data_IF_644617581397
#
_entry.id   IF_644617581397
#
_cell.length_a   1.000
_cell.length_b   1.000
_cell.length_c   1.000
_cell.angle_alpha   90.00
_cell.angle_beta   90.00
_cell.angle_gamma   90.00
#
_symmetry.space_group_name_H-M   'P 1'
#
loop_
_entity.id
_entity.type
_entity.pdbx_description
1 polymer ?
#
# COMPACT_ATOMS: atom_id res chain seq x y z
N UNK A 1 31.92 -43.75 -45.56
CA UNK A 1 31.42 -44.18 -44.35
C UNK A 1 31.10 -43.10 -42.42
N UNK A 2 31.45 -41.86 -43.04
CA UNK A 2 31.64 -40.54 -42.54
C UNK A 2 30.93 -39.62 -42.49
N UNK A 3 29.78 -39.53 -43.42
CA UNK A 3 28.30 -38.54 -43.61
C UNK A 3 27.48 -39.29 -42.58
N UNK A 4 26.56 -40.03 -42.48
CA UNK A 4 25.28 -40.56 -41.81
C UNK A 4 25.55 -40.40 -40.04
N UNK A 5 26.86 -40.89 -40.03
CA UNK A 5 27.01 -40.09 -38.18
C UNK A 5 27.05 -38.68 -38.18
N UNK A 6 27.59 -37.88 -38.82
CA UNK A 6 27.54 -36.53 -38.62
C UNK A 6 26.33 -35.57 -38.74
N UNK A 7 25.18 -36.60 -39.64
CA UNK A 7 23.83 -36.14 -39.70
C UNK A 7 22.86 -36.21 -38.27
N UNK A 8 23.46 -37.43 -38.03
CA UNK A 8 23.01 -37.94 -36.30
C UNK A 8 23.42 -37.48 -35.78
N UNK A 9 24.43 -36.47 -35.24
CA UNK A 9 24.97 -35.79 -34.46
C UNK A 9 24.40 -34.65 -34.75
N UNK A 10 24.22 -33.88 -35.66
CA UNK A 10 23.53 -32.23 -36.04
C UNK A 10 22.33 -32.47 -35.53
N UNK A 11 21.71 -33.32 -35.89
CA UNK A 11 20.16 -33.83 -35.41
C UNK A 11 19.77 -34.15 -33.69
N UNK A 12 20.89 -34.69 -33.12
CA UNK A 12 20.91 -34.67 -31.76
C UNK A 12 20.82 -33.24 -31.34
N UNK A 13 21.89 -32.23 -31.96
CA UNK A 13 22.12 -31.04 -31.33
C UNK A 13 20.95 -30.24 -31.50
N UNK A 14 20.62 -30.12 -32.92
CA UNK A 14 19.52 -29.35 -33.25
C UNK A 14 18.25 -29.73 -31.62
N UNK A 15 17.85 -31.31 -31.40
CA UNK A 15 16.74 -31.16 -30.37
C UNK A 15 17.01 -31.10 -29.00
N UNK A 16 18.59 -31.21 -28.56
CA UNK A 16 18.92 -30.66 -27.33
C UNK A 16 18.74 -28.93 -27.28
N UNK A 17 19.09 -28.25 -28.36
CA UNK A 17 18.99 -26.94 -28.31
C UNK A 17 17.44 -26.34 -28.42
N UNK A 18 16.79 -27.16 -28.98
CA UNK A 18 14.97 -26.65 -29.37
C UNK A 18 14.46 -27.28 -27.81
N UNK A 19 15.06 -28.21 -26.59
CA UNK A 19 14.49 -28.47 -25.63
C UNK A 19 15.18 -27.22 -24.63
N UNK A 20 16.12 -27.05 -24.81
CA UNK A 20 17.16 -25.54 -24.00
C UNK A 20 16.04 -25.05 -24.29
N UNK A 21 15.77 -24.17 -25.59
CA UNK A 21 14.90 -22.98 -25.76
C UNK A 21 13.49 -23.46 -25.36
N UNK A 22 12.72 -24.23 -25.32
CA UNK A 22 11.34 -24.83 -24.54
C UNK A 22 11.61 -24.69 -23.72
N UNK A 23 12.41 -24.98 -22.73
CA UNK A 23 12.67 -25.10 -21.50
C UNK A 23 12.64 -23.59 -20.80
N UNK A 24 13.18 -22.94 -21.50
CA UNK A 24 13.46 -21.76 -20.89
C UNK A 24 12.78 -20.48 -21.26
N UNK A 25 11.57 -21.08 -22.57
CA UNK A 25 10.52 -20.20 -22.75
C UNK A 25 9.50 -20.73 -21.90
N UNK A 26 9.36 -21.77 -21.33
CA UNK A 26 8.59 -22.62 -20.35
C UNK A 26 8.93 -22.19 -19.12
N UNK A 27 10.05 -21.94 -18.93
CA UNK A 27 10.39 -21.13 -17.58
C UNK A 27 10.41 -19.59 -17.07
N UNK A 28 10.39 -18.81 -18.35
CA UNK A 28 9.53 -17.74 -18.59
C UNK A 28 7.77 -17.66 -18.41
N UNK A 29 7.47 -18.27 -18.47
CA UNK A 29 5.89 -18.38 -18.59
C UNK A 29 4.82 -18.82 -17.29
N UNK A 30 6.13 -18.65 -16.10
CA UNK A 30 5.82 -19.24 -14.70
C UNK A 30 5.50 -18.26 -14.01
N UNK A 31 3.79 -18.63 -14.02
CA UNK A 31 2.40 -17.20 -13.81
C UNK A 31 3.00 -15.92 -12.58
N UNK A 32 2.74 -14.86 -12.55
CA UNK A 32 3.21 -13.63 -11.96
C UNK A 32 2.93 -13.60 -10.70
N UNK A 33 3.56 -13.32 -9.76
CA UNK A 33 3.66 -13.01 -8.70
C UNK A 33 1.96 -11.79 -8.27
N UNK A 34 1.47 -11.96 -7.37
CA UNK A 34 0.35 -11.32 -7.20
C UNK A 34 0.22 -9.87 -8.08
N UNK A 35 -0.42 -9.11 -9.04
CA UNK A 35 -0.08 -8.34 -10.18
C UNK A 35 -0.19 -6.88 -9.29
N UNK A 36 0.86 -5.92 -9.50
CA UNK A 36 1.70 -5.27 -8.67
C UNK A 36 -0.38 -3.67 -8.21
N UNK A 37 -1.05 -3.72 -9.12
CA UNK A 37 -2.88 -3.52 -9.30
C UNK A 37 -3.32 -3.86 -8.00
N UNK A 38 -3.21 -5.15 -7.68
CA UNK A 38 -3.74 -5.49 -6.58
C UNK A 38 -3.28 -5.43 -5.02
N UNK A 39 -1.75 -4.74 -5.59
CA UNK A 39 -1.00 -4.71 -4.07
C UNK A 39 -1.45 -2.80 -3.45
N UNK A 40 -1.87 -2.47 -4.59
CA UNK A 40 -2.33 -1.29 -4.54
C UNK A 40 -3.13 -0.82 -3.48
N UNK A 41 -4.08 -2.03 -3.09
CA UNK A 41 -5.61 -2.16 -2.58
C UNK A 41 -5.07 -2.08 -1.08
N UNK A 42 -3.90 -2.89 -0.94
CA UNK A 42 -3.63 -3.40 0.28
C UNK A 42 -3.97 -2.30 1.55
N UNK A 43 -3.82 -0.92 1.28
CA UNK A 43 -3.79 0.03 2.60
C UNK A 43 -4.97 1.13 2.11
N UNK A 44 -6.16 0.23 1.51
CA UNK A 44 -7.76 1.17 1.32
C UNK A 44 -8.00 -0.04 1.87
N UNK A 45 -8.96 1.08 2.64
CA UNK A 45 -10.44 0.31 3.52
C UNK A 45 -10.97 -0.87 2.33
N UNK A 46 -11.05 -2.00 2.83
CA UNK A 46 -11.73 -3.07 2.00
C UNK A 46 -13.44 -2.73 1.57
N UNK A 47 -13.96 -2.13 2.59
CA UNK A 47 -15.33 -1.72 2.89
C UNK A 47 -15.84 -0.90 2.44
N UNK A 48 -16.86 -0.72 1.31
CA UNK A 48 -17.13 0.59 0.92
C UNK A 48 -17.78 1.84 2.17
N UNK A 49 -18.00 1.22 3.41
CA UNK A 49 -18.20 2.08 4.40
C UNK A 49 -17.09 1.82 5.65
N UNK A 50 -16.13 2.97 5.81
CA UNK A 50 -15.32 2.91 7.08
C UNK A 50 -15.89 3.55 8.03
N UNK A 51 -16.00 2.58 9.15
CA UNK A 51 -16.71 3.06 10.91
C UNK A 51 -14.78 4.10 11.22
N UNK A 52 -15.32 5.22 11.26
CA UNK A 52 -14.51 6.10 12.81
C UNK A 52 -15.71 5.47 14.36
N UNK A 53 -14.66 5.08 14.87
CA UNK A 53 -15.03 4.76 16.41
C UNK A 53 -16.24 5.05 17.13
N UNK A 54 -17.53 4.45 17.11
CA UNK A 54 -18.02 4.81 18.50
C UNK A 54 -17.45 4.64 20.04
N UNK A 55 -16.95 5.86 21.09
CA UNK A 55 -16.45 5.39 21.87
C UNK A 55 -17.04 4.61 22.69
N UNK A 56 -16.56 3.89 23.68
CA UNK A 56 -17.57 3.09 24.50
C UNK A 56 -18.58 3.32 25.13
N UNK A 57 -19.82 2.70 24.78
CA UNK A 57 -21.18 3.62 25.01
C UNK A 57 -21.82 4.09 24.36
N UNK A 58 -21.26 4.54 23.30
CA UNK A 58 -21.83 5.11 22.06
C UNK A 58 -23.09 3.91 21.41
N UNK A 59 -24.06 4.74 20.63
CA UNK A 59 -25.00 3.85 20.11
C UNK A 59 -24.44 3.58 18.57
N UNK A 60 -24.72 2.38 18.01
CA UNK A 60 -23.90 2.20 16.44
C UNK A 60 -23.85 3.25 15.80
N UNK A 61 -25.30 4.25 15.78
CA UNK A 61 -26.21 5.00 15.31
C UNK A 61 -25.58 6.22 15.12
N UNK A 62 -24.41 6.58 16.10
CA UNK A 62 -24.09 7.71 16.51
C UNK A 62 -22.20 7.65 16.06
N UNK A 63 -22.32 6.58 15.31
CA UNK A 63 -20.70 6.01 15.02
C UNK A 63 -20.36 7.17 13.90
N UNK A 64 -19.70 7.51 13.37
CA UNK A 64 -18.84 8.74 12.20
C UNK A 64 -18.92 7.34 11.14
N UNK A 65 -19.24 7.81 9.62
CA UNK A 65 -19.18 7.06 8.82
C UNK A 65 -18.79 7.70 7.42
N UNK A 66 -17.71 6.99 7.38
CA UNK A 66 -17.38 7.56 6.10
C UNK A 66 -17.75 6.39 4.72
N UNK A 67 -18.24 7.07 3.84
CA UNK A 67 -18.77 6.21 2.98
C UNK A 67 -17.80 6.44 1.60
N UNK A 68 -18.01 5.44 0.86
CA UNK A 68 -16.52 5.35 -0.22
C UNK A 68 -17.88 6.11 -1.68
N UNK A 69 -17.27 7.50 -2.05
CA UNK A 69 -17.59 8.26 -3.21
C UNK A 69 -17.19 7.88 -4.47
N UNK A 70 -15.78 7.76 -4.56
CA UNK A 70 -14.75 7.06 -5.72
C UNK A 70 -13.55 5.84 -5.40
N UNK A 71 -13.30 5.32 -6.83
CA UNK A 71 -12.73 4.64 -6.45
C UNK A 71 -11.87 4.85 -8.12
N UNK A 72 -10.47 5.08 -7.75
CA UNK A 72 -9.75 5.44 -9.08
C UNK A 72 -8.18 4.76 -9.16
N UNK A 73 -7.72 4.16 -10.27
CA UNK A 73 -6.92 3.29 -10.30
C UNK A 73 -6.05 4.84 -11.07
N UNK A 74 -4.80 4.48 -10.65
CA UNK A 74 -3.63 5.53 -11.00
C UNK A 74 -3.49 6.76 -10.02
N UNK A 75 -2.87 7.91 -9.81
CA UNK A 75 -1.97 8.55 -9.26
C UNK A 75 -3.35 9.38 -9.16
N UNK A 76 -3.08 10.07 -7.61
CA UNK A 76 -4.14 11.31 -7.01
C UNK A 76 -3.75 12.54 -7.74
N UNK A 77 -4.56 13.61 -8.48
CA UNK A 77 -3.92 13.97 -9.02
C UNK A 77 -3.77 15.85 -8.31
N UNK A 78 -4.05 15.52 -7.00
CA UNK A 78 -3.46 16.58 -6.47
C UNK A 78 -1.96 16.44 -5.68
N UNK A 79 -1.06 15.38 -6.06
CA UNK A 79 0.11 14.99 -5.73
C UNK A 79 0.99 14.69 -7.24
N UNK A 80 1.58 14.87 -7.30
CA UNK A 80 3.24 14.34 -8.60
C UNK A 80 3.07 12.96 -8.57
N UNK A 81 3.26 12.43 -10.07
CA UNK A 81 2.94 11.16 -10.26
C UNK A 81 3.97 10.52 -9.74
N UNK A 82 3.94 9.48 -8.84
CA UNK A 82 5.41 8.47 -8.05
C UNK A 82 5.83 7.03 -9.00
N UNK A 83 4.63 7.05 -8.97
CA UNK A 83 4.53 5.11 -9.68
C UNK A 83 3.17 5.13 -10.16
N UNK A 84 3.80 4.23 -11.03
CA UNK A 84 3.19 3.44 -12.34
C UNK A 84 1.71 2.50 -11.58
N UNK A 85 2.24 2.28 -10.40
CA UNK A 85 1.34 1.36 -9.01
C UNK A 85 0.90 2.29 -8.34
N UNK A 86 -0.22 3.03 -8.41
CA UNK A 86 -0.92 3.50 -7.73
C UNK A 86 -2.20 3.48 -7.96
N UNK A 87 -3.44 3.96 -6.57
CA UNK A 87 -4.52 3.97 -6.13
C UNK A 87 -4.93 4.92 -5.20
N UNK A 88 -6.13 5.58 -5.63
CA UNK A 88 -7.03 6.59 -4.59
C UNK A 88 -8.14 5.96 -4.50
N UNK A 89 -8.63 6.47 -3.38
CA UNK A 89 -10.54 6.26 -2.90
C UNK A 89 -10.52 7.45 -2.12
N UNK A 90 -11.92 7.96 -2.87
CA UNK A 90 -12.23 9.25 -2.17
C UNK A 90 -13.88 8.92 -0.89
N UNK A 91 -14.03 9.30 0.11
CA UNK A 91 -14.82 8.99 1.05
C UNK A 91 -15.68 10.06 1.25
N UNK A 92 -17.19 10.14 1.46
CA UNK A 92 -17.58 11.15 2.05
C UNK A 92 -18.02 10.76 3.51
N UNK A 93 -18.08 11.87 4.24
CA UNK A 93 -17.82 11.78 6.04
C UNK A 93 -19.80 11.90 5.97
N UNK A 94 -20.38 11.52 6.48
CA UNK A 94 -21.97 11.33 6.38
C UNK A 94 -22.12 12.34 6.86
N UNK A 95 -21.63 13.07 7.94
CA UNK A 95 -22.49 13.42 9.28
C UNK A 95 -21.95 15.06 8.90
N UNK A 96 -21.23 15.24 7.98
CA UNK A 96 -20.74 16.81 7.61
C UNK A 96 -20.08 16.99 6.11
N UNK A 97 -20.62 16.11 5.40
CA UNK A 97 -20.46 16.16 4.06
C UNK A 97 -18.97 16.11 3.20
N UNK A 98 -17.85 16.12 4.28
CA UNK A 98 -16.74 16.37 4.39
C UNK A 98 -15.98 15.08 3.50
N UNK A 99 -15.09 15.46 2.60
CA UNK A 99 -14.43 14.72 1.65
C UNK A 99 -12.93 14.54 1.93
N UNK A 100 -12.90 13.13 1.93
CA UNK A 100 -11.48 12.46 2.63
C UNK A 100 -10.83 11.77 1.11
N UNK A 101 -9.71 11.76 1.23
CA UNK A 101 -9.38 10.71 0.27
C UNK A 101 -7.64 10.26 1.09
N UNK A 102 -7.70 8.47 0.89
CA UNK A 102 -6.75 7.52 0.88
C UNK A 102 -6.04 7.47 -0.28
N UNK A 103 -4.72 7.32 -0.48
CA UNK A 103 -3.91 6.75 -1.21
C UNK A 103 -2.73 6.22 -1.46
N UNK A 104 -2.76 5.59 -2.15
CA UNK A 104 -1.28 4.20 -2.49
C UNK A 104 -0.83 4.17 -3.48
N UNK A 105 0.79 4.47 -2.96
CA UNK A 105 1.43 4.15 -3.88
C UNK A 105 2.59 2.83 -3.76
N UNK A 106 2.69 2.00 -5.01
CA UNK A 106 3.24 0.66 -4.44
C UNK A 106 4.64 0.41 -5.31
N UNK A 107 5.53 0.26 -4.85
CA UNK A 107 7.40 0.06 -5.79
C UNK A 107 7.45 -1.18 -5.10
N UNK A 108 8.30 -1.73 -6.72
CA UNK A 108 8.87 -3.23 -6.29
C UNK A 108 10.10 -2.89 -6.46
N UNK A 109 10.98 -1.57 -6.23
CA UNK A 109 12.43 -1.36 -6.21
C UNK A 109 12.58 -0.49 -5.56
N UNK A 110 13.56 -0.50 -4.36
CA UNK A 110 14.07 0.28 -3.49
C UNK A 110 14.26 1.84 -3.99
N UNK A 111 15.30 1.70 -4.85
CA UNK A 111 15.62 3.03 -5.76
C UNK A 111 14.35 3.72 -5.89
N UNK A 112 13.61 3.32 -6.72
CA UNK A 112 12.67 3.72 -7.34
C UNK A 112 11.20 4.64 -6.09
N UNK A 113 11.55 3.53 -4.95
CA UNK A 113 10.66 4.37 -3.56
C UNK A 113 11.52 5.55 -3.47
N UNK A 114 13.10 5.49 -2.99
CA UNK A 114 13.52 6.10 -2.68
C UNK A 114 13.30 7.47 -3.15
N UNK A 115 13.68 7.28 -4.72
CA UNK A 115 13.80 8.54 -5.39
C UNK A 115 12.12 9.28 -5.60
N UNK A 116 11.11 8.49 -5.16
CA UNK A 116 10.05 9.21 -5.21
C UNK A 116 9.59 9.47 -4.12
N UNK A 117 10.24 9.28 -2.76
CA UNK A 117 9.94 10.01 -1.26
C UNK A 117 10.63 11.65 -1.52
N UNK A 118 11.86 11.67 -2.37
CA UNK A 118 12.60 12.68 -2.56
C UNK A 118 11.95 13.65 -3.40
N UNK A 119 11.37 13.00 -4.33
CA UNK A 119 10.33 13.84 -5.25
C UNK A 119 9.16 14.24 -4.49
N UNK A 120 8.39 13.74 -3.65
CA UNK A 120 6.91 13.91 -3.07
C UNK A 120 7.48 14.92 -1.85
N UNK A 121 8.99 14.79 -1.21
CA UNK A 121 8.81 15.83 -0.10
C UNK A 121 9.40 17.28 -0.65
N UNK A 122 10.20 17.41 -1.55
CA UNK A 122 10.73 18.61 -2.69
C UNK A 122 9.27 19.28 -2.90
N UNK A 123 8.40 18.42 -3.11
CA UNK A 123 6.92 19.12 -3.87
C UNK A 123 5.85 19.79 -2.82
N UNK A 124 6.06 18.73 -1.53
CA UNK A 124 5.55 19.18 0.15
C UNK A 124 6.04 20.04 0.20
N UNK A 125 7.35 20.31 0.64
CA UNK A 125 7.92 21.40 1.04
C UNK A 125 7.59 22.69 -0.18
N UNK A 126 8.02 22.73 -0.88
CA UNK A 126 7.35 23.59 -2.02
C UNK A 126 5.54 24.10 -2.23
N UNK A 127 4.90 23.59 -1.69
CA UNK A 127 2.95 23.27 -2.06
C UNK A 127 2.23 24.09 -0.56
N UNK A 128 3.58 23.34 0.52
CA UNK A 128 2.65 23.65 1.91
C UNK A 128 3.70 23.85 2.99
N UNK A 129 2.99 23.61 3.90
CA UNK A 129 3.69 23.23 5.49
C UNK A 129 3.88 21.26 5.68
N UNK A 130 5.46 21.25 6.20
CA UNK A 130 5.47 20.35 6.48
C UNK A 130 5.33 19.99 7.85
N UNK A 131 5.06 18.96 8.56
CA UNK A 131 5.35 18.73 9.99
C UNK A 131 5.32 17.55 10.53
N UNK A 132 6.11 16.89 11.42
CA UNK A 132 5.85 15.50 11.68
C UNK A 132 4.90 15.52 13.17
N UNK A 133 4.68 14.40 12.80
CA UNK A 133 3.00 14.23 13.91
C UNK A 133 3.27 12.86 14.09
N UNK A 134 3.61 12.68 15.65
CA UNK A 134 3.13 11.29 16.48
C UNK A 134 2.03 10.66 16.74
N UNK A 135 1.38 9.55 16.05
CA UNK A 135 0.31 9.03 16.74
C UNK A 135 0.29 8.03 17.18
N UNK A 136 -0.47 8.33 18.30
CA UNK A 136 -0.58 7.34 19.53
C UNK A 136 -1.63 6.21 19.04
N UNK A 137 -1.49 4.98 19.43
CA UNK A 137 -2.37 3.91 19.44
C UNK A 137 -2.19 2.81 20.28
N UNK A 138 -1.38 3.22 21.90
CA UNK A 138 -1.32 2.79 22.96
C UNK A 138 -3.25 2.82 23.59
N UNK A 139 -3.71 1.47 23.88
CA UNK A 139 -4.91 1.23 24.10
C UNK A 139 -5.97 1.04 22.24
N UNK A 140 -5.56 1.19 21.05
CA UNK A 140 -6.39 1.00 20.72
C UNK A 140 -6.10 -1.07 20.23
N UNK A 141 -7.55 -1.10 19.79
CA UNK A 141 -8.10 -2.19 19.71
C UNK A 141 -8.31 -2.54 18.06
N UNK A 142 -7.00 -2.88 17.21
CA UNK A 142 -7.22 -3.29 16.20
C UNK A 142 -8.37 -4.02 15.83
N UNK A 143 -9.62 -3.65 15.04
CA UNK A 143 -10.96 -4.64 14.21
C UNK A 143 -10.39 -5.45 13.65
N UNK A 144 -9.97 -6.43 13.69
CA UNK A 144 -9.99 -7.07 12.47
C UNK A 144 -11.83 -6.52 10.66
N UNK A 145 -11.35 -5.88 9.88
CA UNK A 145 -11.91 -6.16 8.90
C UNK A 145 -12.92 -7.18 8.33
N UNK A 146 -12.56 -8.16 8.92
CA UNK A 146 -13.23 -9.28 8.38
C UNK A 146 -14.33 -9.94 9.29
N UNK A 147 -14.49 -9.13 10.70
CA UNK A 147 -15.52 -9.34 11.40
C UNK A 147 -15.26 -9.82 12.82
N UNK A 148 -15.37 -8.97 13.81
CA UNK A 148 -15.30 -9.20 15.30
C UNK A 148 -14.95 -10.33 15.77
N UNK A 149 -13.54 -10.40 15.54
CA UNK A 149 -12.71 -11.60 16.36
C UNK A 149 -11.32 -11.14 16.39
N UNK A 150 -10.94 -11.44 17.30
CA UNK A 150 -9.51 -10.96 17.50
C UNK A 150 -8.51 -12.04 16.80
N UNK A 151 -8.11 -11.54 16.31
CA UNK A 151 -6.80 -11.86 15.09
C UNK A 151 -6.11 -12.69 15.85
N UNK A 152 -6.00 -14.21 14.91
CA UNK A 152 -5.10 -15.36 15.24
C UNK A 152 -3.72 -14.93 15.43
N UNK A 153 -2.99 -15.87 16.23
CA UNK A 153 -1.32 -15.22 16.44
C UNK A 153 -0.59 -14.86 15.69
N UNK A 154 -0.80 -14.58 14.63
CA UNK A 154 0.31 -13.92 13.94
C UNK A 154 -0.39 -12.42 12.75
N UNK A 155 -0.96 -12.38 13.20
CA UNK A 155 -1.19 -10.72 13.19
C UNK A 155 -0.19 -9.72 13.95
N UNK A 156 0.53 -8.88 13.41
CA UNK A 156 1.07 -7.85 14.37
C UNK A 156 0.79 -6.80 15.03
N UNK A 157 1.00 -7.06 15.63
CA UNK A 157 -0.15 -5.45 16.47
C UNK A 157 0.25 -4.31 15.96
N UNK A 158 -0.29 -3.01 15.92
CA UNK A 158 -0.39 -1.85 15.60
C UNK A 158 0.55 -1.17 16.22
N UNK A 159 1.55 -0.71 16.09
CA UNK A 159 2.92 0.04 16.78
C UNK A 159 2.54 1.03 18.03
N UNK A 160 2.54 1.09 18.86
CA UNK A 160 1.91 2.02 20.10
C UNK A 160 2.20 3.48 19.74
N UNK A 161 3.55 3.98 18.51
CA UNK A 161 3.63 4.90 18.06
C UNK A 161 4.14 5.03 16.78
N UNK A 162 3.14 5.51 15.74
CA UNK A 162 3.51 6.07 14.27
C UNK A 162 3.78 6.96 13.67
N UNK A 163 5.09 7.45 13.77
CA UNK A 163 5.55 8.57 12.97
C UNK A 163 5.17 8.82 11.67
N UNK A 164 4.46 10.04 11.66
CA UNK A 164 3.99 10.42 10.28
C UNK A 164 4.59 11.54 9.45
N UNK A 165 4.52 12.01 8.56
CA UNK A 165 4.48 13.24 7.95
C UNK A 165 3.52 13.97 8.00
N UNK A 166 2.67 15.07 8.24
CA UNK A 166 2.01 15.96 8.46
C UNK A 166 2.13 16.90 7.00
N UNK A 167 1.12 17.27 6.22
CA UNK A 167 1.50 18.11 5.25
C UNK A 167 -0.27 19.00 5.18
N UNK A 168 -0.31 20.24 5.04
CA UNK A 168 -1.21 21.30 5.26
C UNK A 168 -0.80 21.96 3.64
N UNK A 169 -2.02 21.94 2.85
CA UNK A 169 -2.00 23.39 1.71
C UNK A 169 -2.86 23.67 1.24
N UNK A 170 -3.19 25.02 0.65
CA UNK A 170 -4.44 25.45 -0.03
C UNK A 170 -5.62 24.67 -0.34
N UNK A 171 -5.15 23.00 -0.89
CA UNK A 171 -6.19 22.50 -1.58
C UNK A 171 -6.02 20.58 -0.60
N UNK A 172 -5.05 20.91 0.21
CA UNK A 172 -5.88 19.44 0.80
C UNK A 172 -4.71 19.50 2.05
N UNK A 173 -5.22 18.57 3.14
CA UNK A 173 -4.54 18.20 4.16
C UNK A 173 -4.48 16.91 5.06
N UNK A 174 -3.65 16.59 5.33
CA UNK A 174 -3.24 15.01 5.86
C UNK A 174 -2.22 15.01 6.36
N UNK A 175 -1.71 12.97 6.24
CA UNK A 175 -0.85 12.54 6.37
C UNK A 175 -0.21 11.79 5.88
N UNK A 176 1.09 11.49 5.63
CA UNK A 176 1.88 10.81 5.16
C UNK A 176 2.70 9.94 5.80
N UNK A 177 2.45 8.71 5.20
CA UNK A 177 3.93 7.47 5.80
C UNK A 177 4.24 6.50 4.59
N UNK A 178 5.70 6.41 5.64
CA UNK A 178 5.86 5.08 4.29
C UNK A 178 5.97 3.29 5.29
N UNK A 179 5.91 2.31 4.15
CA UNK A 179 5.94 1.28 4.38
C UNK A 179 6.74 0.19 3.61
N UNK A 180 7.47 -0.42 4.75
CA UNK A 180 8.47 -1.48 3.63
C UNK A 180 8.11 -3.01 4.34
N UNK A 181 7.46 -3.67 3.72
CA UNK A 181 7.63 -5.12 3.62
C UNK A 181 8.73 -6.17 3.08
N UNK A 182 8.54 -7.17 3.47
CA UNK A 182 9.96 -7.90 3.04
C UNK A 182 9.18 -8.76 1.73
N UNK A 183 9.59 -8.83 0.63
CA UNK A 183 9.27 -9.85 -0.17
C UNK A 183 8.56 -11.16 0.17
N UNK A 184 7.83 -12.14 -0.33
CA UNK A 184 7.39 -13.78 -0.33
C UNK A 184 8.69 -14.09 -0.56
N UNK A 185 8.97 -15.31 0.01
CA UNK A 185 9.45 -16.54 -0.40
C UNK A 185 8.75 -17.61 -0.79
N UNK A 186 8.44 -18.64 -1.80
CA UNK A 186 7.81 -19.57 -1.41
C UNK A 186 9.15 -20.55 -1.30
N UNK A 187 9.21 -21.74 -0.59
CA UNK A 187 9.67 -23.15 -0.65
C UNK A 187 8.70 -24.00 -0.95
N UNK A 188 9.19 -25.04 -1.74
CA UNK A 188 8.55 -26.02 -2.11
C UNK A 188 6.85 -26.34 -2.56
N UNK A 189 6.68 -25.94 -3.90
CA UNK A 189 5.38 -26.11 -4.40
C UNK A 189 4.21 -25.64 -4.95
N UNK A 190 4.57 -24.03 -5.15
CA UNK A 190 2.88 -23.30 -5.37
C UNK A 190 3.19 -21.78 -5.50
N UNK A 191 4.76 -21.52 -5.79
CA UNK A 191 5.09 -20.23 -6.76
C UNK A 191 4.56 -19.03 -5.81
N UNK A 192 5.67 -18.39 -5.12
CA UNK A 192 5.70 -16.85 -5.04
C UNK A 192 7.11 -16.42 -4.82
N UNK A 193 7.37 -15.22 -5.74
CA UNK A 193 8.35 -14.52 -5.71
C UNK A 193 8.49 -13.37 -6.01
N UNK A 194 8.35 -12.32 -4.74
CA UNK A 194 9.17 -11.01 -4.90
C UNK A 194 10.35 -11.73 -4.10
N UNK A 195 11.66 -11.03 -5.09
CA UNK A 195 13.18 -11.84 -4.60
C UNK A 195 13.62 -10.30 -3.78
N UNK A 196 12.88 -9.19 -3.71
CA UNK A 196 12.89 -8.10 -2.59
C UNK A 196 11.81 -7.90 -1.97
N UNK A 197 12.28 -6.27 -1.54
CA UNK A 197 11.28 -5.85 -0.51
C UNK A 197 10.58 -4.85 -1.12
N UNK A 198 9.11 -4.70 -0.74
CA UNK A 198 7.87 -4.47 -1.10
C UNK A 198 8.00 -2.74 -0.47
N UNK A 199 7.67 -2.03 -0.94
CA UNK A 199 7.44 -0.97 -0.48
C UNK A 199 6.23 0.46 -1.02
N UNK A 200 5.73 1.36 0.09
CA UNK A 200 4.83 1.85 -0.16
C UNK A 200 4.59 3.64 0.15
N UNK A 201 4.26 4.00 -0.23
CA UNK A 201 3.51 5.24 0.19
C UNK A 201 2.38 5.81 0.58
N UNK A 202 1.79 5.80 1.52
CA UNK A 202 0.33 6.22 1.84
C UNK A 202 0.33 7.45 2.43
N UNK A 203 -1.36 7.86 1.94
CA UNK A 203 -1.70 8.81 2.48
C UNK A 203 -2.84 8.97 2.66
N UNK A 204 -3.47 9.73 4.18
CA UNK A 204 -4.67 9.76 4.84
C UNK A 204 -5.21 11.37 4.93
N UNK A 205 -5.89 11.66 3.93
CA UNK A 205 -6.27 13.29 4.30
C UNK A 205 -7.89 13.91 3.78
N UNK A 206 -7.55 14.99 3.97
CA UNK A 206 -9.21 15.73 3.59
C UNK A 206 -9.05 16.45 2.40
N UNK A 207 -10.04 16.42 1.37
CA UNK A 207 -9.72 17.28 0.15
C UNK A 207 -10.38 18.94 0.21
N UNK A 208 -10.03 19.36 1.29
CA UNK A 208 -10.35 20.68 1.78
C UNK A 208 -9.41 21.47 2.10
N UNK A 209 -9.09 23.11 2.17
CA UNK A 209 -8.13 23.21 3.21
C UNK A 209 -8.37 23.55 4.63
N UNK A 210 -8.28 22.54 5.41
CA UNK A 210 -8.58 22.17 6.64
C UNK A 210 -6.93 22.38 7.53
N UNK A 211 -6.95 23.07 8.67
CA UNK A 211 -5.98 22.61 9.49
C UNK A 211 -5.79 20.59 9.66
N UNK A 212 -5.01 20.91 9.79
CA UNK A 212 -4.57 19.06 10.27
C UNK A 212 -4.97 18.59 11.53
N UNK A 213 -5.14 19.76 12.57
CA UNK A 213 -4.60 19.51 13.54
C UNK A 213 -6.34 18.78 14.41
N UNK A 214 -7.23 19.36 13.95
CA UNK A 214 -8.74 19.34 14.33
C UNK A 214 -9.28 17.89 13.84
N UNK A 215 -8.38 17.23 12.88
CA UNK A 215 -8.57 16.26 11.80
C UNK A 215 -7.92 15.03 12.30
N UNK A 216 -6.66 15.19 13.20
CA UNK A 216 -5.68 14.45 13.60
C UNK A 216 -6.41 13.07 13.95
N UNK A 217 -7.35 13.48 15.22
CA UNK A 217 -7.65 11.90 15.99
C UNK A 217 -8.60 10.93 14.78
N UNK A 218 -9.15 11.68 13.74
CA UNK A 218 -10.21 11.06 12.86
C UNK A 218 -9.28 10.37 12.20
N UNK A 219 -8.46 10.79 11.48
CA UNK A 219 -7.37 10.08 10.34
C UNK A 219 -6.91 9.49 11.27
N UNK A 220 -6.03 9.56 12.30
CA UNK A 220 -5.70 8.46 13.22
C UNK A 220 -6.30 6.84 13.48
N UNK A 221 -7.56 7.69 13.31
CA UNK A 221 -8.61 5.92 13.54
C UNK A 221 -8.98 5.45 12.23
N UNK A 222 -9.02 5.95 11.33
CA UNK A 222 -9.05 5.69 9.97
C UNK A 222 -7.87 4.73 9.55
N UNK A 223 -6.40 4.85 9.92
CA UNK A 223 -5.57 4.80 9.41
C UNK A 223 -5.72 3.59 10.64
N UNK A 224 -6.19 3.86 12.01
CA UNK A 224 -5.76 2.51 12.66
C UNK A 224 -6.97 0.88 12.27
N UNK A 225 -8.00 1.75 11.47
CA UNK A 225 -9.09 0.59 11.25
C UNK A 225 -9.19 -0.07 10.00
N UNK A 226 -7.56 0.45 9.08
CA UNK A 226 -7.17 0.23 7.51
C UNK A 226 -6.34 -0.46 8.03
N UNK A 227 -5.31 0.03 8.56
CA UNK A 227 -3.86 -0.68 8.77
C UNK A 227 -4.21 -2.61 8.83
N UNK A 228 -3.76 -2.84 8.18
CA UNK A 228 -3.12 -4.41 8.06
C UNK A 228 -2.11 -4.99 8.46
N UNK A 229 -1.00 -4.86 9.18
CA UNK A 229 0.01 -5.32 9.57
C UNK A 229 0.31 -7.13 9.35
N UNK A 230 -0.10 -7.45 8.26
CA UNK A 230 0.85 -8.62 7.98
C UNK A 230 1.85 -8.18 7.25
N UNK A 231 2.99 -9.21 7.76
CA UNK A 231 4.22 -8.38 7.90
C UNK A 231 5.35 -7.43 7.61
N UNK A 232 4.85 -6.40 8.11
CA UNK A 232 5.29 -5.15 8.26
C UNK A 232 7.04 -5.08 8.49
N UNK A 233 8.11 -4.89 7.62
CA UNK A 233 9.48 -4.73 8.04
C UNK A 233 9.88 -3.13 9.12
N UNK A 234 8.96 -2.52 8.26
CA UNK A 234 9.20 -0.73 8.87
C UNK A 234 8.10 -0.19 8.57
N UNK A 235 7.63 0.94 9.37
CA UNK A 235 6.51 1.68 9.05
C UNK A 235 7.35 3.15 9.62
N UNK A 236 6.92 4.47 8.49
CA UNK A 236 7.74 5.48 9.27
C UNK A 236 7.37 6.72 8.24
N UNK A 237 7.74 8.14 8.62
CA UNK A 237 7.45 9.46 7.79
C UNK A 237 8.26 9.04 6.82
N UNK A 238 7.68 10.66 5.61
CA UNK A 238 8.44 10.53 4.08
C UNK A 238 9.69 10.98 4.61
N UNK A 239 9.47 12.08 5.60
CA UNK A 239 10.86 13.11 6.10
C UNK A 239 11.49 12.06 7.34
N UNK A 240 13.07 11.76 7.19
CA UNK A 240 13.83 11.41 8.24
C UNK A 240 14.39 12.88 9.33
#
# INVERSE_FOLDING_TARGET
MTSHKQYLLLFFAIIVVSIIIAVGLFEGLKTDPTPPTIRTGWYLPHNTIVWAIAEPGMNQAQSERFVLSGEYDGPAQQFPPLSPYARYENYTREKTGDRYMIAVWYFTKESAFLSSKKKLNAYLTTSGTVTRVSLNYSGFVSTDQYNLTPIGPSAIPLPEHLVTTGYESSNTSGLFYTIEIPGTREQNGGVQTSTGNEYYIVYYGIEEPYALSPQLDLIRDLIGHTFTFDRIHSAGPLLM
#
